data_IF_431033885132
#
_entry.id   IF_431033885132
#
_cell.length_a   1.000
_cell.length_b   1.000
_cell.length_c   1.000
_cell.angle_alpha   90.00
_cell.angle_beta   90.00
_cell.angle_gamma   90.00
#
_symmetry.space_group_name_H-M   'P 1'
#
loop_
_entity.id
_entity.type
_entity.pdbx_description
1 polymer ?
#
# COMPACT_ATOMS: atom_id res chain seq x y z
N UNK A 1 18.09 6.72 -1.88
CA UNK A 1 16.80 6.88 -2.67
C UNK A 1 17.15 7.52 -4.05
N UNK A 2 16.03 7.22 -4.98
CA UNK A 2 16.80 7.51 -6.25
C UNK A 2 15.42 8.91 -6.40
N UNK A 3 16.32 9.94 -6.94
CA UNK A 3 15.26 10.78 -7.38
C UNK A 3 14.26 10.47 -8.60
N UNK A 4 14.69 10.14 -9.01
CA UNK A 4 14.11 9.51 -10.59
C UNK A 4 12.80 8.77 -10.14
N UNK A 5 13.02 8.15 -9.25
CA UNK A 5 12.02 7.22 -8.53
C UNK A 5 10.81 7.77 -7.89
N UNK A 6 10.85 8.82 -7.40
CA UNK A 6 10.08 9.52 -6.35
C UNK A 6 9.95 8.83 -4.93
N UNK A 7 11.40 8.17 -4.50
CA UNK A 7 11.53 7.54 -3.14
C UNK A 7 11.07 8.30 -2.21
N UNK A 8 10.77 8.41 -1.24
CA UNK A 8 10.50 8.47 -0.01
C UNK A 8 10.16 7.49 0.92
N UNK A 9 11.14 7.67 1.74
CA UNK A 9 10.90 6.47 2.45
C UNK A 9 10.80 6.65 3.94
N UNK A 10 9.86 6.78 4.82
CA UNK A 10 9.36 6.69 6.06
C UNK A 10 10.10 6.14 7.03
N UNK A 11 10.83 6.67 8.09
CA UNK A 11 11.73 6.10 8.96
C UNK A 11 10.95 6.13 10.44
N UNK A 12 10.02 7.03 10.59
CA UNK A 12 9.43 6.63 12.05
C UNK A 12 9.11 4.69 12.06
N UNK A 13 9.95 4.84 13.16
CA UNK A 13 8.92 2.52 13.66
C UNK A 13 6.99 3.04 14.24
N UNK A 14 7.55 3.87 15.39
CA UNK A 14 5.65 4.14 15.28
C UNK A 14 4.60 4.25 14.54
N UNK A 15 4.93 5.25 13.79
CA UNK A 15 4.11 5.38 12.41
C UNK A 15 4.23 4.08 11.43
N UNK A 16 5.30 3.72 11.15
CA UNK A 16 5.23 2.16 10.41
C UNK A 16 4.24 1.04 11.15
N UNK A 17 4.33 1.30 12.42
CA UNK A 17 3.42 0.41 13.66
C UNK A 17 1.95 0.50 13.02
N UNK A 18 1.85 1.65 13.38
CA UNK A 18 0.14 2.23 13.23
C UNK A 18 -0.37 2.12 11.59
N UNK A 19 0.46 2.51 10.75
CA UNK A 19 0.30 2.07 9.57
C UNK A 19 0.06 0.44 9.13
N UNK A 20 0.89 -0.40 9.55
CA UNK A 20 0.65 -1.75 9.48
C UNK A 20 -0.51 -2.03 10.27
N UNK A 21 -1.02 -1.50 11.51
CA UNK A 21 -2.09 -1.67 12.63
C UNK A 21 -3.79 -1.51 11.59
N UNK A 22 -3.07 -0.19 11.01
CA UNK A 22 -4.27 0.02 9.69
C UNK A 22 -4.97 -1.54 9.06
N UNK A 23 -4.29 -2.04 8.46
CA UNK A 23 -4.52 -3.73 8.00
C UNK A 23 -4.66 -4.34 8.47
N UNK A 24 -5.10 -4.11 9.56
CA UNK A 24 -5.71 -5.35 10.30
C UNK A 24 -5.36 -6.96 10.73
N UNK A 25 -4.40 -6.98 10.16
CA UNK A 25 -3.28 -8.35 9.84
C UNK A 25 -3.62 -9.68 10.97
N UNK A 26 -3.93 -10.99 10.43
CA UNK A 26 -3.61 -11.79 10.77
C UNK A 26 -2.45 -12.87 10.51
N UNK A 27 -2.52 -13.77 11.45
CA UNK A 27 -1.34 -15.08 10.83
C UNK A 27 -2.57 -15.76 9.55
N UNK A 28 -3.31 -15.56 9.09
CA UNK A 28 -4.03 -16.05 8.14
C UNK A 28 -4.13 -15.36 7.07
N UNK A 29 -3.95 -13.99 7.06
CA UNK A 29 -3.62 -13.16 5.87
C UNK A 29 -2.98 -12.99 4.98
N UNK A 30 -2.66 -12.82 3.30
CA UNK A 30 -1.50 -12.43 2.65
C UNK A 30 -1.79 -10.64 2.35
N UNK A 31 -0.78 -9.73 2.55
CA UNK A 31 -0.26 -8.96 2.77
C UNK A 31 0.39 -8.73 1.18
N UNK A 32 -0.09 -7.85 0.23
CA UNK A 32 0.44 -6.89 -1.02
C UNK A 32 1.27 -6.07 -0.33
N UNK A 33 2.32 -5.95 -0.48
CA UNK A 33 2.63 -4.53 -0.23
C UNK A 33 3.98 -3.76 -1.48
N UNK A 34 3.25 -2.63 -1.70
CA UNK A 34 3.66 -2.18 -3.15
C UNK A 34 5.05 -1.33 -2.65
N UNK A 35 6.04 -1.25 -3.45
CA UNK A 35 7.39 -0.94 -3.49
C UNK A 35 7.67 -0.28 -1.46
N UNK A 36 8.36 -1.86 -1.27
CA UNK A 36 8.58 -1.91 0.31
C UNK A 36 9.86 -1.06 0.59
N UNK A 37 10.52 -1.16 -0.69
CA UNK A 37 12.04 0.29 -0.33
C UNK A 37 13.29 -0.40 0.03
N UNK A 38 13.26 0.15 1.52
CA UNK A 38 14.19 -0.45 2.38
C UNK A 38 13.65 -1.21 3.44
N UNK A 39 12.32 -2.18 3.67
CA UNK A 39 11.92 -2.84 3.78
C UNK A 39 11.28 -2.72 5.71
N UNK A 40 11.24 -1.74 5.88
CA UNK A 40 10.77 -1.06 7.17
C UNK A 40 9.45 -0.93 7.81
N UNK A 41 8.24 -1.06 6.45
CA UNK A 41 7.29 -1.43 6.87
C UNK A 41 7.19 -2.80 6.55
N UNK A 42 7.99 -3.45 5.49
CA UNK A 42 7.85 -4.77 5.12
C UNK A 42 7.97 -5.54 6.66
N UNK A 43 8.98 -5.22 7.60
CA UNK A 43 9.14 -5.71 8.87
C UNK A 43 8.17 -5.88 9.27
N UNK A 44 7.85 -4.69 9.70
CA UNK A 44 6.31 -4.89 10.55
C UNK A 44 5.05 -5.57 10.07
N UNK A 45 4.99 -6.07 8.92
CA UNK A 45 4.22 -6.75 8.18
C UNK A 45 4.40 -8.05 8.26
N UNK A 46 5.48 -8.47 7.98
CA UNK A 46 6.13 -9.92 8.45
C UNK A 46 5.74 -10.34 10.33
N UNK A 47 5.52 -9.17 11.06
CA UNK A 47 5.39 -9.74 12.19
C UNK A 47 3.59 -10.20 12.39
N UNK A 48 2.88 -9.57 11.66
CA UNK A 48 1.48 -9.71 11.42
C UNK A 48 0.71 -10.28 10.75
N UNK A 49 1.37 -10.67 9.73
CA UNK A 49 0.84 -11.19 8.69
C UNK A 49 1.66 -12.83 8.29
N UNK A 50 0.15 -13.77 7.84
CA UNK A 50 0.77 -15.29 7.00
C UNK A 50 1.54 -15.40 6.17
N UNK A 51 1.23 -14.40 5.43
CA UNK A 51 2.25 -14.39 4.01
C UNK A 51 2.61 -12.80 3.71
N UNK A 52 3.73 -12.10 3.53
CA UNK A 52 3.82 -10.89 2.59
C UNK A 52 4.45 -11.13 1.26
N UNK A 53 3.38 -10.92 0.52
CA UNK A 53 4.35 -10.08 -0.93
C UNK A 53 4.50 -9.29 -1.26
N UNK A 54 6.00 -9.05 -1.19
CA UNK A 54 6.48 -7.81 -1.46
C UNK A 54 6.65 -7.16 -3.21
N UNK A 55 6.45 -6.15 -3.69
CA UNK A 55 6.36 -6.30 -4.84
C UNK A 55 7.82 -4.85 -5.36
N UNK A 56 8.91 -5.12 -5.31
CA UNK A 56 9.75 -3.80 -5.77
C UNK A 56 10.15 -3.95 -7.07
N UNK A 57 10.20 -2.62 -8.08
CA UNK A 57 10.71 -2.12 -9.33
C UNK A 57 12.14 -2.27 -9.20
N UNK A 58 12.59 -1.53 -7.62
CA UNK A 58 14.68 -1.36 -8.21
C UNK A 58 14.87 -2.97 -7.81
N UNK A 59 15.52 -2.80 -8.93
CA UNK A 59 16.47 -4.50 -8.75
C UNK A 59 17.49 -4.42 -7.50
N UNK A 60 17.78 -3.45 -6.87
CA UNK A 60 18.78 -3.18 -5.58
C UNK A 60 18.23 -3.79 -4.39
N UNK A 61 17.03 -2.60 -4.32
CA UNK A 61 16.02 -2.84 -3.26
C UNK A 61 15.86 -4.49 -3.19
N UNK A 62 14.90 -4.98 -4.44
CA UNK A 62 14.58 -6.23 -4.37
C UNK A 62 15.12 -7.38 -4.02
N UNK A 63 16.53 -7.62 -4.30
CA UNK A 63 17.37 -8.05 -4.06
C UNK A 63 18.18 -8.40 -2.54
N UNK A 64 17.95 -6.97 -1.91
CA UNK A 64 18.32 -6.45 -0.78
C UNK A 64 16.97 -6.68 0.54
N UNK A 65 15.99 -6.98 -0.07
CA UNK A 65 14.63 -6.78 1.10
C UNK A 65 14.91 -7.81 1.97
N UNK A 66 14.93 -9.13 2.02
CA UNK A 66 14.70 -10.00 2.80
C UNK A 66 16.34 -10.15 3.65
N UNK A 67 17.58 -9.74 3.41
CA UNK A 67 18.74 -9.37 4.43
C UNK A 67 18.20 -8.55 5.40
N UNK A 68 17.58 -7.33 4.69
CA UNK A 68 17.31 -5.78 5.53
C UNK A 68 16.39 -6.04 6.83
N UNK A 69 15.06 -6.80 5.53
CA UNK A 69 13.99 -7.02 7.02
C UNK A 69 14.45 -8.41 8.12
N UNK A 70 15.45 -9.19 7.83
CA UNK A 70 15.84 -9.76 8.94
C UNK A 70 16.61 -9.04 9.98
N UNK A 71 17.69 -7.96 9.14
CA UNK A 71 17.94 -7.26 10.00
C UNK A 71 17.52 -6.65 11.03
N UNK A 72 16.39 -5.93 10.63
CA UNK A 72 15.29 -5.40 11.25
C UNK A 72 14.39 -6.06 12.03
N UNK A 73 14.67 -7.77 12.06
CA UNK A 73 13.72 -8.41 12.35
C UNK A 73 14.12 -8.80 14.03
N UNK A 74 15.52 -9.36 13.61
CA UNK A 74 16.89 -9.79 14.31
C UNK A 74 16.54 -11.57 14.38
N UNK A 75 16.04 -12.01 12.77
CA UNK A 75 16.14 -12.83 12.42
C UNK A 75 15.56 -13.02 10.67
N UNK A 76 15.25 -14.55 10.56
CA UNK A 76 14.63 -14.25 8.98
C UNK A 76 13.53 -14.75 8.57
N UNK A 77 12.47 -13.77 7.79
CA UNK A 77 11.03 -13.81 7.57
C UNK A 77 10.94 -14.62 6.66
N UNK A 78 10.49 -15.63 7.52
CA UNK A 78 9.97 -17.23 6.95
C UNK A 78 8.93 -16.70 6.01
N UNK A 79 7.92 -16.09 6.06
CA UNK A 79 6.40 -15.44 5.43
C UNK A 79 7.11 -14.51 4.10
N UNK A 80 7.92 -13.72 4.16
CA UNK A 80 8.03 -13.14 3.37
C UNK A 80 8.79 -13.34 1.89
N UNK A 81 7.72 -13.21 0.73
CA UNK A 81 7.95 -13.52 -0.52
C UNK A 81 8.48 -12.00 -1.71
N UNK A 82 9.86 -11.88 -1.60
CA UNK A 82 9.80 -10.47 -2.73
C UNK A 82 10.18 -10.71 -4.03
N UNK A 83 9.23 -10.00 -5.22
CA UNK A 83 9.25 -9.91 -6.40
C UNK A 83 9.40 -9.02 -6.81
N UNK A 84 10.79 -9.07 -7.58
CA UNK A 84 10.74 -7.84 -8.28
C UNK A 84 10.39 -7.70 -9.49
N UNK A 85 9.32 -7.01 -9.67
CA UNK A 85 8.24 -6.15 -10.81
C UNK A 85 8.01 -5.21 -11.17
N UNK A 86 7.73 -4.54 -11.76
CA UNK A 86 6.56 -3.29 -11.85
C UNK A 86 5.00 -4.06 -11.44
N UNK A 87 4.92 -3.26 -10.23
CA UNK A 87 3.42 -3.31 -10.06
C UNK A 87 2.13 -3.12 -11.18
N UNK A 88 2.55 -2.33 -12.02
CA UNK A 88 1.88 -2.28 -13.45
C UNK A 88 1.75 -3.66 -14.22
N UNK A 89 2.30 -4.41 -14.29
CA UNK A 89 2.83 -5.73 -14.72
C UNK A 89 1.78 -6.54 -13.82
N UNK A 90 2.67 -6.18 -12.74
CA UNK A 90 2.16 -7.81 -12.14
C UNK A 90 0.71 -8.19 -11.73
N UNK A 91 0.50 -9.87 -11.86
CA UNK A 91 -0.76 -10.28 -11.38
C UNK A 91 -1.56 -10.29 -10.64
N UNK A 92 -2.64 -9.64 -10.32
CA UNK A 92 -3.01 -9.52 -8.62
C UNK A 92 -3.87 -10.76 -8.73
N UNK A 93 -4.32 -11.60 -9.99
CA UNK A 93 -5.10 -12.68 -9.79
C UNK A 93 -4.29 -13.63 -9.32
N UNK A 94 -3.17 -13.85 -9.08
CA UNK A 94 -2.03 -14.80 -8.79
C UNK A 94 -1.92 -14.72 -6.93
N UNK A 95 -2.46 -13.73 -6.70
CA UNK A 95 -2.85 -13.29 -5.22
C UNK A 95 -4.18 -14.04 -4.78
N UNK A 96 -4.49 -14.72 -3.22
CA UNK A 96 -5.31 -15.54 -2.92
C UNK A 96 -6.69 -14.81 -2.77
N UNK A 97 -7.60 -15.10 -2.90
CA UNK A 97 -9.34 -14.20 -2.70
C UNK A 97 -8.65 -13.55 -1.09
N UNK A 98 -10.12 -12.14 -1.07
CA UNK A 98 -9.82 -11.14 -0.19
C UNK A 98 -8.22 -10.93 0.70
N UNK A 99 -6.60 -10.93 -0.29
CA UNK A 99 -5.86 -10.14 0.44
C UNK A 99 -6.12 -9.02 0.62
N UNK A 100 -4.57 -8.51 1.30
CA UNK A 100 -4.81 -6.73 1.80
C UNK A 100 -4.04 -6.49 1.20
N UNK A 101 -4.05 -5.07 1.16
CA UNK A 101 -2.54 -4.15 0.63
C UNK A 101 -2.54 -3.56 1.83
N UNK A 102 -1.39 -3.40 1.97
CA UNK A 102 -0.98 -2.27 2.95
C UNK A 102 0.78 -1.79 2.31
N UNK A 103 0.69 -0.47 1.97
CA UNK A 103 1.77 0.51 1.09
C UNK A 103 2.36 1.88 1.32
N UNK A 104 3.28 2.09 1.41
CA UNK A 104 3.85 3.72 1.53
C UNK A 104 4.31 3.51 -0.18
N UNK A 105 3.69 4.01 -1.34
CA UNK A 105 3.75 4.37 -2.28
C UNK A 105 4.25 5.55 -2.93
N UNK A 106 4.82 5.40 -3.87
CA UNK A 106 5.04 6.45 -5.37
C UNK A 106 4.37 7.70 -5.28
N UNK A 107 4.06 8.83 -5.14
CA UNK A 107 2.89 9.42 -5.36
C UNK A 107 2.62 9.79 -6.35
N UNK A 108 3.34 9.46 -7.63
CA UNK A 108 2.87 9.38 -9.14
C UNK A 108 2.14 8.79 -9.62
N UNK A 109 2.60 7.37 -9.18
CA UNK A 109 1.94 6.35 -9.27
C UNK A 109 0.12 6.21 -8.51
N UNK A 110 -0.15 6.88 -7.33
CA UNK A 110 -1.09 6.65 -6.69
C UNK A 110 -2.25 6.60 -7.71
N UNK A 111 -2.77 7.20 -8.80
CA UNK A 111 -4.14 7.25 -9.81
C UNK A 111 -3.87 5.73 -10.13
N UNK A 112 -2.77 5.17 -10.55
CA UNK A 112 -2.60 3.95 -11.27
C UNK A 112 -2.70 2.87 -10.78
N UNK A 113 -2.06 3.15 -9.12
CA UNK A 113 -2.08 1.41 -8.04
C UNK A 113 -3.64 1.59 -8.03
N UNK A 114 -4.42 2.77 -7.54
CA UNK A 114 -5.45 2.82 -7.33
C UNK A 114 -6.93 2.08 -8.30
N UNK A 115 -6.55 2.73 -9.24
CA UNK A 115 -6.99 2.32 -11.04
C UNK A 115 -6.69 0.63 -10.92
N UNK A 116 -6.12 -0.12 -10.47
CA UNK A 116 -5.20 -1.37 -11.07
C UNK A 116 -6.01 -2.06 -9.54
N UNK A 117 -5.65 -1.65 -8.77
CA UNK A 117 -6.19 -2.65 -7.53
C UNK A 117 -7.63 -2.41 -7.20
N UNK A 118 -8.78 -1.77 -7.74
CA UNK A 118 -10.06 -1.42 -7.84
C UNK A 118 -10.73 -1.92 -9.43
N UNK A 119 -10.36 -1.78 -10.16
CA UNK A 119 -10.70 -2.66 -11.35
C UNK A 119 -10.45 -4.03 -11.81
N UNK A 120 -9.12 -4.62 -10.99
CA UNK A 120 -9.04 -5.93 -11.06
C UNK A 120 -10.68 -7.02 -10.35
N UNK A 121 -10.38 -8.27 -11.48
CA UNK A 121 -11.36 -9.08 -10.96
C UNK A 121 -11.00 -9.71 -9.29
N UNK A 122 -10.11 -9.36 -9.03
CA UNK A 122 -9.18 -9.93 -7.52
C UNK A 122 -9.09 -8.74 -7.07
N UNK A 123 -9.87 -8.20 -6.39
CA UNK A 123 -9.70 -6.77 -5.36
C UNK A 123 -10.01 -7.25 -4.44
N UNK A 124 -8.40 -6.29 -3.64
CA UNK A 124 -8.33 -6.25 -2.55
C UNK A 124 -9.35 -6.22 -1.18
N UNK A 125 -9.90 -7.04 0.07
CA UNK A 125 -10.86 -7.10 0.93
C UNK A 125 -10.71 -5.52 1.53
N UNK A 126 -8.85 -5.53 1.95
CA UNK A 126 -8.14 -3.94 2.73
C UNK A 126 -7.50 -3.37 2.10
N UNK A 127 -7.17 -2.21 1.81
CA UNK A 127 -6.29 -1.45 1.47
C UNK A 127 -5.68 -0.16 1.83
N UNK A 128 -4.77 -0.42 2.84
CA UNK A 128 -4.10 1.06 3.80
C UNK A 128 -3.13 1.25 3.05
N UNK A 129 -2.93 3.10 2.43
CA UNK A 129 -2.77 3.41 1.42
C UNK A 129 -1.57 4.68 1.69
N UNK A 130 -0.24 5.00 2.41
CA UNK A 130 0.22 6.46 2.39
C UNK A 130 0.34 7.55 1.23
N UNK A 131 -0.49 8.12 1.20
CA UNK A 131 -0.47 9.06 0.07
C UNK A 131 -0.43 10.49 -0.13
N UNK A 132 -0.35 11.60 -0.65
CA UNK A 132 -0.22 12.88 -0.32
C UNK A 132 -1.44 13.22 0.01
N UNK A 133 -1.24 14.41 1.45
CA UNK A 133 -2.46 14.50 2.14
C UNK A 133 -3.44 15.33 1.16
N UNK A 134 -3.58 15.71 0.22
CA UNK A 134 -4.70 16.47 -0.53
C UNK A 134 -5.41 14.88 -1.34
N UNK A 135 -4.37 13.90 -1.65
CA UNK A 135 -4.86 12.77 -2.23
C UNK A 135 -5.76 11.76 -1.32
N UNK A 136 -5.32 11.63 -0.30
CA UNK A 136 -6.00 11.46 0.45
C UNK A 136 -7.42 12.07 0.91
N UNK A 137 -7.68 13.19 0.84
CA UNK A 137 -8.95 13.85 1.01
C UNK A 137 -9.84 13.80 0.10
N UNK A 138 -9.28 14.11 -1.04
CA UNK A 138 -10.07 13.70 -2.59
C UNK A 138 -10.35 11.99 -2.87
N UNK A 139 -9.80 11.22 -2.55
CA UNK A 139 -10.19 9.82 -2.21
C UNK A 139 -11.29 9.51 -0.79
N UNK A 140 -11.30 10.32 -0.23
CA UNK A 140 -12.62 10.49 0.83
C UNK A 140 -13.58 11.58 1.10
N UNK A 141 -13.76 12.23 -0.28
CA UNK A 141 -14.40 13.21 -0.44
C UNK A 141 -15.72 13.06 -0.90
N UNK A 142 -16.83 13.34 0.13
CA UNK A 142 -18.32 13.56 -0.01
C UNK A 142 -19.18 13.89 -1.16
N UNK A 143 -20.05 13.18 -1.67
CA UNK A 143 -21.06 13.45 -2.79
C UNK A 143 -20.88 15.27 -3.06
N UNK A 144 -21.22 15.25 -3.99
CA UNK A 144 -20.74 17.46 -4.80
C UNK A 144 -19.14 17.46 -4.61
N UNK A 145 -18.42 16.59 -4.20
CA UNK A 145 -17.00 16.80 -4.18
C UNK A 145 -16.08 16.00 -4.83
N UNK A 146 -16.74 14.52 -5.24
CA UNK A 146 -16.28 13.85 -6.09
C UNK A 146 -15.24 13.86 -7.07
N UNK A 147 -14.02 13.44 -7.05
CA UNK A 147 -12.91 13.58 -8.05
C UNK A 147 -13.44 12.26 -9.32
N UNK A 148 -12.76 11.96 -10.36
CA UNK A 148 -12.79 10.85 -11.34
C UNK A 148 -12.25 9.54 -10.54
N UNK A 149 -11.01 9.82 -9.96
CA UNK A 149 -10.20 9.02 -8.83
C UNK A 149 -10.45 8.64 -7.43
N UNK A 150 -11.70 9.21 -7.09
CA UNK A 150 -12.53 9.38 -5.85
C UNK A 150 -13.77 8.26 -6.07
N UNK A 151 -14.49 8.58 -7.84
CA UNK A 151 -15.60 7.66 -7.47
C UNK A 151 -15.01 6.47 -8.37
N UNK A 152 -13.96 6.33 -8.99
CA UNK A 152 -13.61 4.85 -9.62
C UNK A 152 -13.21 3.67 -8.01
N UNK A 153 -12.81 4.62 -7.32
CA UNK A 153 -12.00 4.05 -5.50
C UNK A 153 -13.47 3.79 -4.72
N UNK A 154 -14.67 4.93 -4.60
CA UNK A 154 -15.60 4.73 -3.90
C UNK A 154 -16.99 3.83 -4.38
N UNK A 155 -17.14 3.66 -5.92
CA UNK A 155 -17.74 2.39 -6.03
C UNK A 155 -17.70 1.01 -5.97
N UNK A 156 -16.44 0.51 -5.34
CA UNK A 156 -15.90 -0.77 -4.84
C UNK A 156 -15.67 -0.61 -3.46
N UNK A 157 -15.20 1.06 -2.58
CA UNK A 157 -14.75 0.57 -1.50
C UNK A 157 -15.15 1.74 -0.66
N UNK A 158 -15.46 1.74 0.59
CA UNK A 158 -15.84 2.85 1.52
C UNK A 158 -14.29 3.35 1.80
N UNK A 159 -14.50 4.73 2.46
CA UNK A 159 -12.83 5.06 2.14
C UNK A 159 -12.54 6.17 3.49
N UNK A 160 -12.18 5.58 4.49
CA UNK A 160 -11.71 6.45 5.37
C UNK A 160 -10.10 6.72 5.84
N UNK A 161 -10.15 8.19 6.36
CA UNK A 161 -8.61 8.68 6.51
C UNK A 161 -8.03 8.22 7.61
N UNK A 162 -6.96 8.34 8.00
CA UNK A 162 -6.18 7.11 8.89
C UNK A 162 -4.90 8.91 9.14
N UNK A 163 -3.70 8.42 10.18
CA UNK A 163 -2.99 9.53 10.57
C UNK A 163 -2.47 10.43 9.41
N UNK A 164 -2.32 11.35 9.62
CA UNK A 164 -1.57 12.25 9.04
C UNK A 164 0.08 12.00 9.60
N UNK A 165 0.93 12.63 8.23
CA UNK A 165 2.69 12.03 8.42
C UNK A 165 3.13 13.15 7.94
N UNK A 166 3.85 13.95 8.54
CA UNK A 166 4.57 14.98 8.55
C UNK A 166 5.54 14.56 7.33
N UNK A 167 6.02 15.52 6.65
CA UNK A 167 7.06 15.37 5.75
C UNK A 167 8.28 15.53 6.45
N UNK A 168 8.71 15.17 7.13
CA UNK A 168 9.91 15.16 8.11
C UNK A 168 10.15 14.52 8.51
N UNK A 169 9.35 13.32 8.72
CA UNK A 169 9.66 11.95 9.05
C UNK A 169 9.75 10.91 7.70
N UNK A 170 10.33 11.67 6.57
CA UNK A 170 11.12 11.03 5.12
C UNK A 170 11.92 11.08 5.05
N UNK A 171 12.83 10.03 4.13
CA UNK A 171 14.04 10.87 4.01
C UNK A 171 14.01 10.10 2.50
N UNK A 172 14.52 10.93 1.45
CA UNK A 172 14.64 12.63 1.47
C UNK A 172 13.17 13.32 2.06
N UNK A 173 12.71 14.15 2.20
CA UNK A 173 11.47 14.67 2.96
C UNK A 173 10.68 15.18 2.01
N UNK A 174 9.49 14.88 1.46
CA UNK A 174 8.51 15.16 0.32
C UNK A 174 8.44 16.56 0.83
N UNK A 175 7.80 17.59 -0.69
CA UNK A 175 7.51 18.80 -0.30
C UNK A 175 5.71 19.16 0.17
N UNK A 176 5.58 18.23 0.73
CA UNK A 176 3.65 17.88 1.07
C UNK A 176 3.67 16.80 2.48
N UNK A 177 3.10 16.92 3.20
CA UNK A 177 2.37 16.02 4.41
C UNK A 177 1.65 14.64 3.33
N UNK A 178 1.84 14.07 4.14
CA UNK A 178 1.08 12.36 3.65
C UNK A 178 -0.30 11.96 4.68
N UNK A 179 -1.17 11.53 4.48
CA UNK A 179 -2.14 10.72 5.06
C UNK A 179 -2.59 9.41 4.94
N UNK A 180 -2.74 8.82 5.55
CA UNK A 180 -3.30 7.10 5.12
C UNK A 180 -4.32 7.35 4.86
N UNK A 181 -4.61 6.63 3.94
CA UNK A 181 -5.84 6.09 3.54
C UNK A 181 -6.80 4.32 3.65
N UNK A 182 -7.93 4.18 4.08
CA UNK A 182 -8.01 3.11 4.40
C UNK A 182 -9.28 2.54 3.71
N UNK A 183 -9.49 1.91 3.05
CA UNK A 183 -10.13 1.18 1.67
C UNK A 183 -10.35 -0.38 2.08
N UNK A 184 -11.88 -0.26 2.09
CA UNK A 184 -12.17 -1.74 3.13
C UNK A 184 -13.51 -1.69 1.60
N UNK A 185 -13.32 -2.88 0.98
CA UNK A 185 -14.21 -3.24 0.01
C UNK A 185 -15.89 -3.48 0.14
N UNK A 186 -16.38 -2.83 -0.41
CA UNK A 186 -18.00 -3.26 -0.25
C UNK A 186 -18.26 -4.24 -0.45
N UNK A 187 -19.08 -4.91 0.15
CA UNK A 187 -19.70 -6.13 0.12
C UNK A 187 -20.79 -6.29 -0.66
N UNK A 188 -21.15 -4.88 -1.33
CA UNK A 188 -22.36 -4.48 -2.53
C UNK A 188 -21.89 -3.43 -3.47
N UNK A 189 -20.93 -3.82 -3.98
CA UNK A 189 -20.72 -2.77 -4.72
C UNK A 189 -21.39 -2.02 -6.02
N UNK A 190 -21.33 -0.20 -6.00
CA UNK A 190 -22.09 0.63 -6.16
C UNK A 190 -22.71 0.31 -8.42
N UNK A 191 -21.42 -0.61 -8.49
CA UNK A 191 -21.47 -0.90 -10.22
C UNK A 191 -21.14 -2.20 -10.07
N UNK A 192 -21.05 -3.33 -10.99
CA UNK A 192 -20.41 -4.46 -11.33
C UNK A 192 -19.32 -3.92 -11.88
N UNK A 193 -18.32 -5.19 -11.52
CA UNK A 193 -17.06 -4.33 -11.78
C UNK A 193 -16.71 -4.92 -13.43
N UNK A 194 -17.85 -5.62 -14.18
CA UNK A 194 -18.10 -5.53 -15.72
C UNK A 194 -18.15 -4.58 -16.55
N UNK A 195 -18.52 -3.47 -16.18
CA UNK A 195 -19.10 -2.43 -16.39
C UNK A 195 -18.24 -1.01 -16.51
N UNK A 196 -17.38 -1.38 -16.68
CA UNK A 196 -16.30 -0.26 -16.33
C UNK A 196 -15.11 -0.93 -17.26
#
# INVERSE_FOLDING_TARGET
AKKELGQNFLCDRSILSTIAGYGELTGQDTVLEIGPGPGALTAQLCRRAGRVVAVEYDRVLAEQLAGRVAELMGGQPANLESVRADIMDYDLEALPANYKVVANIPYYLTSKIMEKLWASANQPSLAVILVQREVAQRLAATPGQLSLLAISVQLFARVELGIKVPAELFDPAPKVDSQVVIMHRRSDPLVPAAEL
#
